data_IF_662901717240
#
_entry.id   IF_662901717240
#
_cell.length_a   1.000
_cell.length_b   1.000
_cell.length_c   1.000
_cell.angle_alpha   90.00
_cell.angle_beta   90.00
_cell.angle_gamma   90.00
#
_symmetry.space_group_name_H-M   'P 1'
#
loop_
_entity.id
_entity.type
_entity.pdbx_description
1 polymer ?
#
# COMPACT_ATOMS: atom_id res chain seq x y z
N UNK A 1 4.99 0.11 7.66
CA UNK A 1 5.45 1.33 7.75
C UNK A 1 6.68 2.00 8.33
N UNK A 2 7.19 2.93 8.38
CA UNK A 2 8.12 4.10 8.70
C UNK A 2 7.80 5.21 9.29
N UNK A 3 8.69 5.56 10.74
CA UNK A 3 9.24 7.11 10.96
C UNK A 3 8.97 8.34 9.93
N UNK A 4 9.19 9.37 10.81
CA UNK A 4 9.28 10.19 9.52
C UNK A 4 10.69 10.46 8.80
N UNK A 5 12.03 9.87 9.16
CA UNK A 5 13.36 9.64 8.52
C UNK A 5 13.62 8.36 8.43
N UNK A 6 12.29 7.60 8.15
CA UNK A 6 12.52 6.17 7.46
C UNK A 6 12.52 4.92 7.67
N UNK A 7 12.78 5.06 9.15
CA UNK A 7 13.19 3.80 10.12
C UNK A 7 11.75 3.06 10.31
N UNK A 8 11.99 1.63 9.93
CA UNK A 8 11.03 0.78 9.66
C UNK A 8 9.97 0.56 11.19
N UNK A 9 9.10 0.85 11.59
CA UNK A 9 8.51 0.90 13.15
C UNK A 9 7.53 -0.47 12.80
N UNK A 10 7.54 -0.89 11.90
CA UNK A 10 5.88 -2.23 11.71
C UNK A 10 6.32 -2.43 9.94
N UNK A 11 6.35 -4.01 10.00
CA UNK A 11 6.44 -4.64 9.09
C UNK A 11 5.28 -5.84 9.10
N UNK A 12 5.08 -6.31 8.39
CA UNK A 12 3.67 -7.50 7.86
C UNK A 12 4.47 -8.82 7.72
N UNK A 13 3.90 -10.28 7.97
CA UNK A 13 4.08 -11.48 8.01
C UNK A 13 4.93 -11.58 6.25
N UNK A 14 3.71 -11.07 5.56
CA UNK A 14 4.15 -11.39 4.62
C UNK A 14 5.62 -10.39 3.95
N UNK A 15 5.75 -9.80 4.13
CA UNK A 15 6.48 -8.94 4.23
C UNK A 15 8.07 -9.70 4.77
N UNK A 16 8.00 -10.30 5.81
CA UNK A 16 9.12 -11.34 6.92
C UNK A 16 9.16 -12.29 5.11
N UNK A 17 8.09 -13.41 4.99
CA UNK A 17 8.18 -14.51 4.40
C UNK A 17 8.71 -13.92 3.08
N UNK A 18 8.26 -13.04 2.23
CA UNK A 18 9.26 -12.52 0.88
C UNK A 18 10.54 -12.24 1.08
N UNK A 19 10.77 -11.13 2.21
CA UNK A 19 12.04 -10.67 2.36
C UNK A 19 12.87 -11.96 2.73
N UNK A 20 12.69 -12.92 3.48
CA UNK A 20 13.38 -13.71 4.24
C UNK A 20 14.13 -13.11 5.87
N UNK A 21 13.85 -11.96 5.96
CA UNK A 21 14.17 -11.41 7.51
C UNK A 21 13.36 -11.78 8.31
N UNK A 22 13.94 -11.79 9.68
CA UNK A 22 13.02 -11.69 10.78
C UNK A 22 12.48 -9.96 11.07
N UNK A 23 11.37 -9.94 11.96
CA UNK A 23 10.92 -8.65 12.42
C UNK A 23 12.05 -8.01 13.24
N UNK A 24 13.08 -9.01 14.02
CA UNK A 24 13.80 -8.16 14.91
C UNK A 24 15.22 -7.63 14.00
N UNK A 25 15.32 -8.20 12.89
CA UNK A 25 16.07 -7.71 11.68
C UNK A 25 15.58 -6.14 11.32
N UNK A 26 14.69 -6.32 10.77
CA UNK A 26 14.06 -5.36 10.14
C UNK A 26 13.26 -4.02 11.19
N UNK A 27 12.87 -4.39 12.17
CA UNK A 27 12.15 -3.20 12.95
C UNK A 27 13.73 -2.50 13.88
N UNK A 28 13.56 -0.95 13.38
CA UNK A 28 14.94 -0.20 13.50
C UNK A 28 15.84 0.09 12.77
N UNK A 29 15.80 -0.48 11.35
CA UNK A 29 16.36 -0.50 10.53
C UNK A 29 15.40 0.67 9.07
N UNK A 30 16.40 1.23 8.70
CA UNK A 30 16.09 2.25 7.26
C UNK A 30 15.61 1.16 6.26
N UNK A 31 14.74 1.44 5.79
CA UNK A 31 14.11 0.90 4.57
C UNK A 31 14.79 0.88 3.76
N UNK A 32 16.08 1.43 3.29
CA UNK A 32 16.96 1.20 2.37
C UNK A 32 17.88 0.11 2.87
N UNK A 33 17.47 -0.83 3.84
CA UNK A 33 18.23 -2.05 4.19
C UNK A 33 18.10 -2.81 3.58
N UNK A 34 16.81 -3.06 2.61
CA UNK A 34 16.18 -4.30 1.36
C UNK A 34 16.35 -3.63 0.26
N UNK A 35 17.09 -2.55 -0.19
CA UNK A 35 17.13 -1.87 -1.36
C UNK A 35 18.49 -2.50 -2.01
N UNK A 36 17.76 -3.02 -3.16
CA UNK A 36 19.25 -3.39 -4.06
C UNK A 36 19.80 -2.40 -5.12
N UNK A 37 21.35 -3.07 -4.72
CA UNK A 37 22.74 -1.95 -5.34
C UNK A 37 21.95 -1.35 -7.00
N UNK A 38 21.38 -2.08 -7.87
CA UNK A 38 21.09 -1.78 -9.11
C UNK A 38 20.20 -0.66 -9.18
N UNK A 39 19.25 -0.27 -8.07
CA UNK A 39 18.40 0.56 -8.14
C UNK A 39 18.79 2.33 -8.44
N UNK A 40 18.41 3.12 -9.46
CA UNK A 40 19.31 4.64 -9.21
C UNK A 40 18.74 5.26 -8.61
N UNK A 41 19.83 6.02 -7.50
CA UNK A 41 19.38 7.08 -6.55
C UNK A 41 18.28 8.04 -6.93
N UNK A 42 18.29 8.23 -8.40
CA UNK A 42 17.70 9.51 -8.65
C UNK A 42 16.54 9.07 -8.33
N UNK A 43 15.80 7.81 -8.37
CA UNK A 43 14.30 7.33 -7.99
C UNK A 43 13.77 7.52 -6.95
N UNK A 44 14.46 6.84 -5.89
CA UNK A 44 14.37 7.19 -4.21
C UNK A 44 14.37 8.76 -3.80
N UNK A 45 15.68 9.64 -4.85
CA UNK A 45 15.45 11.35 -4.48
C UNK A 45 14.00 11.46 -4.82
N UNK A 46 13.22 11.31 -6.06
CA UNK A 46 11.98 11.66 -6.76
C UNK A 46 10.72 11.43 -5.39
N UNK A 47 10.84 9.83 -4.88
CA UNK A 47 10.20 9.62 -4.18
C UNK A 47 10.23 10.39 -2.84
N UNK A 48 11.30 10.39 -2.08
CA UNK A 48 11.22 11.30 -0.71
C UNK A 48 10.94 12.45 -1.25
N UNK A 49 11.09 13.38 -2.13
CA UNK A 49 10.76 14.79 -2.62
C UNK A 49 9.37 14.53 -2.45
N UNK A 50 8.78 13.59 -3.25
CA UNK A 50 7.12 13.44 -3.03
C UNK A 50 6.29 13.78 -2.13
N UNK A 51 6.82 12.12 -1.19
CA UNK A 51 6.12 12.40 0.24
C UNK A 51 6.46 13.46 1.03
N UNK A 52 7.79 13.81 1.48
CA UNK A 52 7.83 14.81 1.91
C UNK A 52 7.22 16.19 2.01
N UNK A 53 6.88 16.37 0.53
CA UNK A 53 5.64 17.54 0.08
C UNK A 53 4.68 16.80 0.82
N UNK A 54 4.22 15.71 1.27
CA UNK A 54 2.89 15.38 1.56
C UNK A 54 2.31 15.01 0.29
N UNK A 55 2.66 14.70 -0.60
CA UNK A 55 1.90 13.57 -1.21
C UNK A 55 2.41 12.08 -1.52
N UNK A 56 1.90 11.54 -1.86
CA UNK A 56 1.47 10.11 -1.88
C UNK A 56 2.15 9.79 -3.60
N UNK A 57 3.06 8.80 -3.68
CA UNK A 57 3.95 8.28 -4.42
C UNK A 57 4.06 6.50 -4.80
N UNK A 58 3.78 6.16 -5.93
CA UNK A 58 4.63 4.87 -6.39
C UNK A 58 5.96 4.94 -7.15
N UNK A 59 6.62 3.70 -7.02
CA UNK A 59 8.09 3.39 -7.99
C UNK A 59 7.72 1.62 -8.16
N UNK A 60 8.35 1.57 -8.76
CA UNK A 60 8.97 -0.08 -9.13
C UNK A 60 10.36 0.41 -8.75
N UNK A 61 10.18 -0.87 -7.85
CA UNK A 61 11.48 -1.18 -6.66
C UNK A 61 11.64 -2.29 -6.82
N UNK A 62 13.19 -2.41 -6.78
CA UNK A 62 13.63 -3.99 -6.86
C UNK A 62 14.54 -3.84 -5.49
N UNK A 63 14.50 -5.33 -4.38
CA UNK A 63 14.62 -5.30 -3.68
C UNK A 63 15.60 -6.43 -3.33
N UNK A 64 16.27 -6.68 -2.09
CA UNK A 64 16.90 -7.59 -1.78
C UNK A 64 16.32 -8.69 -0.89
N UNK A 65 16.40 -9.97 -0.70
CA UNK A 65 16.06 -10.91 -0.02
C UNK A 65 17.01 -11.13 0.76
N UNK A 66 16.98 -11.42 2.19
CA UNK A 66 18.25 -11.90 3.51
C UNK A 66 19.13 -13.18 2.29
N UNK A 67 18.80 -14.07 1.70
CA UNK A 67 19.41 -15.37 0.51
C UNK A 67 20.38 -14.59 0.09
N UNK A 68 20.19 -12.84 -0.78
CA UNK A 68 21.01 -12.46 -1.99
C UNK A 68 20.11 -12.48 -3.08
N UNK A 69 18.48 -13.31 -2.85
CA UNK A 69 17.87 -13.16 -4.40
C UNK A 69 17.36 -11.52 -4.32
N UNK A 70 16.32 -11.56 -5.29
CA UNK A 70 15.61 -10.12 -5.35
C UNK A 70 14.41 -10.50 -5.97
N UNK A 71 13.15 -9.55 -5.52
CA UNK A 71 12.11 -8.96 -5.76
C UNK A 71 11.64 -8.00 -6.60
N UNK A 72 10.73 -7.47 -7.47
CA UNK A 72 10.15 -6.31 -7.65
C UNK A 72 9.31 -6.21 -6.84
N UNK A 73 9.25 -4.80 -6.55
CA UNK A 73 7.59 -4.48 -6.12
C UNK A 73 7.43 -3.69 -6.90
N UNK A 74 6.08 -3.32 -7.00
CA UNK A 74 5.28 -1.66 -7.43
C UNK A 74 4.81 -1.26 -5.59
N UNK A 75 5.92 -0.02 -4.91
CA UNK A 75 6.03 0.14 -3.80
C UNK A 75 5.02 1.76 -3.93
N UNK A 76 3.61 1.56 -2.91
CA UNK A 76 2.97 2.54 -3.22
C UNK A 76 3.05 2.57 -2.00
N UNK A 77 3.75 4.44 -1.62
CA UNK A 77 3.65 5.24 -0.26
C UNK A 77 3.15 6.42 -0.11
N UNK A 78 2.18 6.36 1.00
CA UNK A 78 1.56 7.29 1.52
C UNK A 78 2.02 8.13 2.95
N UNK A 79 2.11 9.55 3.20
CA UNK A 79 2.45 10.17 4.14
C UNK A 79 1.27 9.89 4.98
N UNK A 80 1.56 9.53 6.65
CA UNK A 80 0.77 9.06 7.90
C UNK A 80 0.26 10.36 8.57
N UNK A 81 -0.95 10.94 9.13
CA UNK A 81 -1.01 11.96 9.57
C UNK A 81 -1.71 11.79 10.87
N UNK A 82 -1.46 12.60 12.00
CA UNK A 82 -2.22 11.83 12.91
C UNK A 82 -2.19 13.74 13.90
N UNK A 83 -3.50 13.92 14.21
CA UNK A 83 -3.60 15.35 14.92
C UNK A 83 -3.21 16.28 14.20
N UNK A 84 -2.96 16.32 12.37
CA UNK A 84 -2.47 17.66 11.99
C UNK A 84 -0.82 17.17 11.90
N UNK A 85 -0.36 16.47 12.39
CA UNK A 85 0.96 16.46 12.53
C UNK A 85 1.53 15.26 11.72
N UNK A 86 2.58 14.81 10.81
CA UNK A 86 3.20 13.79 10.13
C UNK A 86 4.00 12.79 11.05
N UNK A 87 3.44 11.82 11.10
CA UNK A 87 4.04 10.46 12.05
C UNK A 87 4.72 9.88 11.26
N UNK A 88 4.92 9.56 10.29
CA UNK A 88 5.22 8.46 9.28
C UNK A 88 4.84 8.48 8.02
N UNK A 89 5.26 7.05 7.34
CA UNK A 89 4.64 6.68 6.39
C UNK A 89 4.49 5.15 5.84
N UNK A 90 3.26 4.80 5.18
CA UNK A 90 3.30 3.63 4.90
C UNK A 90 3.47 3.04 3.43
N UNK A 91 3.95 1.84 3.33
CA UNK A 91 4.39 1.42 1.99
C UNK A 91 3.98 0.71 1.84
N UNK A 92 2.85 0.23 0.85
CA UNK A 92 1.86 -1.30 0.18
C UNK A 92 2.35 -1.63 -0.86
N UNK A 93 2.79 -2.62 -1.06
CA UNK A 93 3.92 -3.61 -2.15
C UNK A 93 2.92 -4.36 -2.45
N UNK A 94 2.98 -4.29 -4.51
CA UNK A 94 1.87 -5.21 -5.19
C UNK A 94 3.36 -5.72 -5.80
N UNK A 95 2.48 -7.05 -6.56
CA UNK A 95 3.41 -7.73 -7.26
C UNK A 95 3.04 -6.69 -8.44
N UNK A 96 4.22 -6.53 -9.61
CA UNK A 96 3.78 -5.43 -11.03
C UNK A 96 3.57 -7.03 -11.63
N UNK A 97 3.20 -6.62 -13.05
CA UNK A 97 3.39 -7.48 -14.09
C UNK A 97 4.43 -7.38 -14.76
N UNK A 98 5.04 -8.56 -15.43
CA UNK A 98 5.88 -8.63 -16.77
C UNK A 98 6.66 -7.63 -16.88
N UNK A 99 5.81 -7.16 -17.61
CA UNK A 99 5.60 -6.14 -18.88
C UNK A 99 6.08 -5.01 -17.93
N UNK A 100 5.43 -4.30 -17.17
CA UNK A 100 6.18 -3.37 -16.09
C UNK A 100 7.67 -3.36 -15.49
N UNK A 101 7.67 -4.71 -15.28
CA UNK A 101 9.20 -4.89 -14.70
C UNK A 101 10.35 -4.88 -16.03
N UNK A 102 9.96 -5.15 -16.86
CA UNK A 102 10.62 -5.24 -18.27
C UNK A 102 10.92 -3.99 -19.14
N UNK A 103 9.70 -3.02 -18.45
CA UNK A 103 9.69 -1.96 -18.56
C UNK A 103 10.59 -0.60 -17.62
N UNK A 104 10.68 -1.02 -16.81
CA UNK A 104 11.32 -0.09 -15.20
C UNK A 104 12.45 -0.41 -16.13
N UNK A 105 13.09 -1.68 -15.97
CA UNK A 105 14.61 -2.70 -16.07
C UNK A 105 15.37 -1.81 -17.36
N UNK A 106 14.40 -1.59 -18.41
CA UNK A 106 14.93 -0.97 -19.60
C UNK A 106 14.98 0.73 -19.16
N UNK A 107 14.21 1.23 -18.34
CA UNK A 107 14.44 2.64 -18.00
C UNK A 107 15.23 2.57 -17.24
N UNK A 108 15.59 1.92 -16.06
CA UNK A 108 16.68 2.31 -15.08
C UNK A 108 17.97 1.89 -15.80
N UNK A 109 18.10 0.84 -16.52
CA UNK A 109 19.58 0.84 -17.10
C UNK A 109 19.87 2.03 -18.54
N UNK A 110 19.03 2.70 -18.60
CA UNK A 110 18.96 3.88 -19.37
C UNK A 110 19.48 5.10 -18.37
N UNK A 111 18.74 5.30 -17.60
CA UNK A 111 19.38 5.96 -15.85
C UNK A 111 20.86 5.68 -15.26
N UNK A 112 21.16 4.46 -15.47
CA UNK A 112 22.46 4.23 -15.09
C UNK A 112 23.24 4.68 -15.89
N UNK A 113 23.08 4.57 -17.34
CA UNK A 113 24.27 4.69 -18.34
C UNK A 113 24.27 6.31 -18.75
N UNK A 114 23.62 6.88 -17.95
CA UNK A 114 23.52 8.51 -18.14
C UNK A 114 22.65 8.55 -19.73
N UNK A 115 22.01 7.63 -20.35
CA UNK A 115 21.31 8.40 -22.23
C UNK A 115 19.99 8.89 -21.55
N UNK A 116 19.40 9.52 -20.55
CA UNK A 116 18.28 10.16 -20.52
C UNK A 116 18.87 11.62 -20.03
N UNK A 117 19.79 12.05 -20.47
CA UNK A 117 20.21 13.50 -20.55
C UNK A 117 19.27 14.89 -20.79
N UNK A 118 18.52 14.14 -21.72
CA UNK A 118 17.23 15.43 -21.89
C UNK A 118 15.98 14.81 -21.37
N UNK A 119 15.34 14.11 -20.45
CA UNK A 119 14.81 13.70 -19.40
C UNK A 119 14.79 13.86 -18.02
N UNK A 120 13.57 14.51 -17.34
CA UNK A 120 13.41 14.30 -16.21
C UNK A 120 12.49 13.89 -15.38
N UNK A 121 12.48 13.39 -14.23
CA UNK A 121 11.28 13.00 -13.67
C UNK A 121 10.86 14.11 -12.75
N UNK A 122 9.46 14.29 -12.98
CA UNK A 122 8.89 15.20 -12.68
C UNK A 122 7.30 14.79 -12.16
N UNK A 123 6.99 15.01 -10.81
CA UNK A 123 5.83 14.40 -10.26
C UNK A 123 5.12 12.48 -10.27
N UNK A 124 6.51 11.98 -10.76
CA UNK A 124 6.17 10.55 -10.74
C UNK A 124 6.36 10.09 -12.63
N UNK A 125 6.38 11.29 -13.00
CA UNK A 125 6.29 11.00 -14.48
C UNK A 125 7.09 11.29 -15.29
N UNK A 126 8.02 10.87 -16.67
CA UNK A 126 9.55 10.88 -17.41
C UNK A 126 8.64 12.39 -18.34
N UNK A 127 9.11 13.42 -18.07
CA UNK A 127 9.58 14.69 -18.72
C UNK A 127 10.61 14.90 -19.53
N UNK A 128 10.48 15.18 -21.15
CA UNK A 128 11.46 15.74 -21.91
C UNK A 128 12.17 17.42 -21.58
N UNK A 129 13.32 17.28 -21.13
CA UNK A 129 13.80 18.38 -21.00
C UNK A 129 14.24 19.52 -22.62
N UNK A 130 14.25 20.13 -22.57
CA UNK A 130 15.26 21.77 -23.98
C UNK A 130 14.06 21.76 -24.79
N UNK A 131 14.39 21.66 -26.04
CA UNK A 131 13.54 22.51 -26.96
C UNK A 131 12.20 21.50 -27.05
N UNK A 132 12.63 19.99 -27.30
CA UNK A 132 11.40 19.45 -27.01
C UNK A 132 10.95 19.03 -25.60
N UNK A 133 10.31 20.23 -24.91
CA UNK A 133 9.90 20.24 -23.88
C UNK A 133 8.12 20.25 -24.04
N UNK A 134 8.22 20.93 -25.09
CA UNK A 134 6.71 21.33 -25.92
C UNK A 134 6.00 19.62 -25.90
N UNK A 135 6.41 18.45 -26.39
CA UNK A 135 5.69 17.19 -26.65
C UNK A 135 5.53 16.74 -25.39
N UNK A 136 5.81 16.94 -23.58
CA UNK A 136 5.14 16.87 -22.65
C UNK A 136 4.66 18.42 -21.98
N UNK A 137 3.81 18.69 -22.76
CA UNK A 137 3.79 20.24 -22.08
C UNK A 137 2.03 19.43 -21.75
N UNK A 138 1.40 18.70 -23.04
CA UNK A 138 -0.13 17.98 -22.49
C UNK A 138 -0.24 17.41 -21.35
N UNK A 139 1.62 16.55 -20.87
CA UNK A 139 1.25 15.82 -19.67
C UNK A 139 1.44 16.56 -18.72
N UNK A 140 1.90 17.70 -18.71
CA UNK A 140 1.95 18.49 -17.17
C UNK A 140 1.07 20.18 -17.10
N UNK A 141 -0.24 19.83 -18.04
CA UNK A 141 -0.90 21.24 -18.11
C UNK A 141 -1.50 20.69 -17.14
N UNK A 142 -2.42 21.76 -16.18
CA UNK A 142 -3.71 21.79 -15.20
C UNK A 142 -4.85 21.67 -15.98
N UNK A 143 -5.60 20.93 -15.30
CA UNK A 143 -7.59 20.70 -15.54
C UNK A 143 -7.56 22.39 -16.28
N UNK A 144 -7.37 23.61 -15.40
CA UNK A 144 -8.21 24.57 -15.86
C UNK A 144 -7.40 24.77 -17.15
N UNK A 145 -6.10 24.77 -17.17
CA UNK A 145 -5.27 25.29 -18.38
C UNK A 145 -5.72 24.52 -19.88
N UNK A 146 -6.31 23.13 -19.78
CA UNK A 146 -6.56 22.37 -20.96
C UNK A 146 -7.97 22.99 -21.20
N UNK A 147 -8.72 22.90 -20.47
CA UNK A 147 -10.10 23.60 -20.63
C UNK A 147 -9.90 25.27 -21.16
N UNK A 148 -9.38 26.09 -20.49
CA UNK A 148 -9.07 27.16 -21.67
C UNK A 148 -8.45 27.45 -22.73
N UNK A 149 -7.38 26.27 -23.02
CA UNK A 149 -6.42 25.92 -24.18
C UNK A 149 -7.70 25.59 -25.29
N UNK A 150 -8.41 24.35 -25.07
CA UNK A 150 -9.92 24.01 -25.46
C UNK A 150 -10.75 25.34 -26.54
N UNK A 151 -10.61 25.79 -25.38
CA UNK A 151 -11.54 27.24 -25.46
C UNK A 151 -11.22 28.21 -26.25
N UNK A 152 -9.81 28.34 -26.17
CA UNK A 152 -9.27 29.77 -26.62
C UNK A 152 -8.86 29.87 -28.17
N UNK A 153 -8.45 28.08 -28.32
CA UNK A 153 -8.15 27.58 -29.86
C UNK A 153 -10.00 27.44 -30.49
N UNK A 154 -10.57 26.96 -30.46
CA UNK A 154 -12.00 27.41 -30.38
C UNK A 154 -12.61 28.63 -31.13
N UNK A 155 -12.13 29.74 -29.86
CA UNK A 155 -12.63 30.92 -30.34
C UNK A 155 -11.72 31.17 -31.71
N UNK A 156 -10.36 31.14 -31.52
CA UNK A 156 -9.11 31.69 -32.62
C UNK A 156 -9.64 31.24 -33.93
N UNK A 157 -9.76 30.04 -33.40
CA UNK A 157 -10.62 29.51 -34.83
C UNK A 157 -11.60 29.59 -35.61
N UNK A 158 -12.75 29.72 -35.32
CA UNK A 158 -14.02 30.87 -35.06
C UNK A 158 -13.58 32.19 -35.85
N UNK A 159 -12.93 33.28 -35.39
CA UNK A 159 -12.55 34.30 -35.83
C UNK A 159 -11.91 34.22 -36.93
N UNK A 160 -11.30 33.07 -37.20
CA UNK A 160 -10.60 32.62 -38.03
C UNK A 160 -11.12 32.26 -39.26
N UNK A 161 -12.46 31.75 -38.97
CA UNK A 161 -13.64 31.02 -40.12
C UNK A 161 -14.37 31.94 -40.58
N UNK A 162 -14.60 33.40 -39.65
CA UNK A 162 -15.41 34.12 -39.78
C UNK A 162 -14.40 35.20 -41.20
N UNK A 163 -13.57 35.15 -40.44
CA UNK A 163 -12.68 35.96 -41.84
C UNK A 163 -12.18 35.73 -43.03
N UNK A 164 -12.02 34.18 -43.26
CA UNK A 164 -11.69 33.56 -44.02
C UNK A 164 -12.61 33.09 -45.23
N UNK A 165 -14.12 32.78 -44.55
CA UNK A 165 -15.22 32.18 -45.89
C UNK A 165 -16.36 33.56 -45.92
N UNK A 166 -16.53 33.87 -47.15
CA UNK A 166 -17.54 34.83 -47.27
C UNK A 166 -18.77 34.08 -46.98
N UNK A 167 -18.96 32.81 -47.56
CA UNK A 167 -20.02 32.15 -47.97
C UNK A 167 -21.00 31.65 -46.60
N UNK A 168 -21.89 32.62 -45.95
CA UNK A 168 -22.78 32.35 -44.72
C UNK A 168 -23.10 31.01 -44.48
N UNK A 169 -23.01 30.07 -45.41
CA UNK A 169 -24.07 28.40 -45.21
C UNK A 169 -22.11 28.08 -44.90
N UNK A 170 -21.10 28.21 -45.67
CA UNK A 170 -19.91 27.68 -45.21
C UNK A 170 -19.33 27.86 -43.63
N UNK A 171 -19.44 29.42 -43.81
CA UNK A 171 -19.09 29.94 -42.28
C UNK A 171 -19.98 29.04 -40.98
N UNK A 172 -20.89 29.26 -41.49
CA UNK A 172 -22.09 28.07 -39.72
C UNK A 172 -21.60 26.81 -39.74
N UNK A 173 -21.46 26.19 -40.88
CA UNK A 173 -21.26 24.57 -41.09
C UNK A 173 -20.07 25.08 -40.47
N UNK A 174 -18.83 25.26 -40.53
CA UNK A 174 -17.25 25.87 -39.78
C UNK A 174 -17.51 25.62 -38.37
N UNK A 175 -18.51 26.85 -38.24
CA UNK A 175 -18.66 27.13 -36.49
C UNK A 175 -19.22 25.98 -35.83
N UNK A 176 -20.44 25.48 -36.23
CA UNK A 176 -20.88 24.16 -36.01
C UNK A 176 -20.07 22.76 -35.54
N UNK A 177 -19.06 22.77 -36.71
CA UNK A 177 -18.02 21.64 -36.41
C UNK A 177 -16.83 22.24 -35.24
N UNK A 178 -16.66 23.40 -35.11
CA UNK A 178 -15.74 23.66 -34.43
C UNK A 178 -16.46 23.28 -32.86
N UNK A 179 -17.66 23.27 -32.69
CA UNK A 179 -18.22 23.51 -31.58
C UNK A 179 -18.34 21.77 -31.12
N UNK A 180 -18.42 20.71 -32.13
CA UNK A 180 -18.72 19.38 -32.46
C UNK A 180 -17.20 19.20 -31.46
N UNK A 181 -16.30 19.49 -32.23
CA UNK A 181 -14.95 19.25 -31.57
C UNK A 181 -14.66 19.58 -30.30
N UNK A 182 -15.13 20.93 -29.88
CA UNK A 182 -14.49 21.04 -28.48
C UNK A 182 -15.51 20.30 -27.81
N UNK A 183 -16.57 20.20 -27.64
CA UNK A 183 -17.73 19.01 -26.99
C UNK A 183 -17.12 17.97 -26.92
N UNK A 184 -16.07 17.13 -27.92
CA UNK A 184 -15.79 16.01 -28.28
C UNK A 184 -14.49 15.88 -27.46
N UNK A 185 -13.56 17.07 -27.31
CA UNK A 185 -12.53 16.91 -27.01
C UNK A 185 -12.46 17.39 -25.11
N UNK A 186 -13.32 17.95 -25.10
CA UNK A 186 -14.14 18.48 -23.34
C UNK A 186 -14.41 17.07 -22.89
N UNK A 187 -15.11 16.21 -23.86
CA UNK A 187 -15.83 14.87 -23.47
C UNK A 187 -14.14 14.13 -23.15
N UNK A 188 -13.77 13.94 -23.87
CA UNK A 188 -12.14 12.89 -23.86
C UNK A 188 -11.32 13.39 -22.64
N UNK A 189 -11.16 14.36 -22.25
CA UNK A 189 -10.20 15.31 -21.41
C UNK A 189 -10.52 15.14 -19.94
N UNK A 190 -11.80 15.42 -19.82
CA UNK A 190 -12.81 15.57 -18.22
C UNK A 190 -13.79 14.46 -18.30
N UNK A 191 -14.79 14.77 -18.93
CA UNK A 191 -16.20 13.14 -18.99
C UNK A 191 -15.75 12.25 -18.56
N UNK A 192 -15.13 11.78 -19.83
CA UNK A 192 -14.46 10.33 -19.86
C UNK A 192 -13.40 9.55 -18.68
N UNK A 193 -12.37 10.74 -18.20
CA UNK A 193 -11.54 10.02 -17.44
C UNK A 193 -12.16 10.25 -15.95
N UNK A 194 -13.15 11.03 -15.29
CA UNK A 194 -13.75 11.52 -14.18
C UNK A 194 -14.30 10.47 -14.21
N UNK A 195 -15.47 9.61 -15.08
CA UNK A 195 -16.16 8.53 -14.97
C UNK A 195 -15.44 7.43 -14.82
N UNK A 196 -14.41 7.50 -15.29
CA UNK A 196 -13.36 6.30 -14.79
C UNK A 196 -12.74 6.25 -13.55
N UNK A 197 -12.70 7.26 -13.05
CA UNK A 197 -12.49 7.44 -11.60
C UNK A 197 -13.30 7.09 -10.56
N UNK A 198 -14.82 7.56 -11.12
CA UNK A 198 -16.38 7.04 -10.25
C UNK A 198 -16.03 5.14 -10.11
N UNK A 199 -16.02 4.58 -11.53
CA UNK A 199 -16.02 3.35 -11.71
C UNK A 199 -15.09 2.74 -10.68
N UNK A 200 -13.69 3.31 -10.59
CA UNK A 200 -12.69 2.68 -9.86
C UNK A 200 -13.08 3.07 -8.05
N UNK A 201 -13.77 3.93 -7.42
CA UNK A 201 -13.83 4.37 -6.54
C UNK A 201 -14.89 3.19 -6.00
N UNK A 202 -15.97 3.10 -7.06
CA UNK A 202 -17.16 2.18 -6.80
C UNK A 202 -15.93 0.97 -6.43
N UNK A 203 -15.69 0.31 -7.10
CA UNK A 203 -14.92 -1.16 -7.42
C UNK A 203 -14.30 -1.03 -5.53
N UNK A 204 -13.75 0.05 -5.05
CA UNK A 204 -12.70 0.26 -3.71
C UNK A 204 -14.10 0.57 -3.00
N UNK A 205 -14.91 0.66 -3.11
CA UNK A 205 -16.14 1.21 -1.70
C UNK A 205 -16.33 -0.65 -1.83
N UNK A 206 -16.59 -1.21 -2.85
CA UNK A 206 -17.38 -2.20 -2.78
C UNK A 206 -16.69 -3.39 -2.38
N UNK A 207 -14.84 -3.45 -2.03
CA UNK A 207 -13.93 -4.17 -1.55
C UNK A 207 -13.32 -5.30 -2.60
N UNK A 208 -14.09 -5.58 -3.75
CA UNK A 208 -13.68 -5.44 -5.27
C UNK A 208 -12.24 -5.36 -5.45
N UNK A 209 -11.45 -6.55 -5.72
CA UNK A 209 -10.21 -6.42 -6.22
C UNK A 209 -9.90 -5.63 -7.47
N UNK A 210 -9.28 -4.38 -7.30
CA UNK A 210 -8.76 -3.66 -8.06
C UNK A 210 -7.49 -3.50 -9.09
N UNK A 211 -8.28 -3.77 -10.06
CA UNK A 211 -6.68 -3.08 -11.20
C UNK A 211 -6.49 -1.94 -11.37
N UNK A 212 -4.64 -1.98 -10.55
CA UNK A 212 -4.66 -0.43 -11.27
C UNK A 212 -4.56 0.36 -12.52
N UNK A 213 -5.39 1.63 -12.16
CA UNK A 213 -5.82 2.20 -13.65
C UNK A 213 -4.94 3.37 -13.52
N UNK A 214 -4.11 3.82 -14.26
CA UNK A 214 -2.70 4.81 -14.59
C UNK A 214 -3.56 6.00 -15.56
N UNK A 215 -3.27 7.44 -15.37
CA UNK A 215 -3.52 8.15 -16.37
C UNK A 215 -2.21 8.69 -16.76
N UNK A 216 -1.84 9.11 -17.77
CA UNK A 216 -0.34 9.82 -18.04
C UNK A 216 -0.69 11.27 -18.00
N UNK A 217 -0.76 11.55 -16.99
CA UNK A 217 -1.83 12.67 -16.80
C UNK A 217 -0.71 13.48 -15.13
N UNK A 218 -0.54 14.70 -15.06
CA UNK A 218 -0.05 15.22 -13.60
C UNK A 218 -0.92 16.05 -13.10
N UNK A 219 -2.41 16.25 -13.46
CA UNK A 219 -3.35 17.24 -13.00
C UNK A 219 -4.06 16.61 -12.08
N UNK A 220 -5.44 17.40 -11.51
CA UNK A 220 -6.04 16.56 -10.51
C UNK A 220 -6.67 15.68 -10.80
N UNK A 221 -7.11 15.33 -11.72
CA UNK A 221 -7.91 14.17 -12.35
C UNK A 221 -6.99 13.20 -12.48
N UNK A 222 -5.83 13.43 -12.54
CA UNK A 222 -4.66 12.43 -12.60
C UNK A 222 -4.17 11.89 -11.30
N UNK A 223 -4.19 13.09 -10.62
CA UNK A 223 -4.36 12.89 -9.17
C UNK A 223 -5.18 12.61 -8.14
N UNK A 224 -6.56 12.51 -8.77
CA UNK A 224 -8.08 11.64 -8.17
C UNK A 224 -7.45 10.49 -8.17
N UNK A 225 -7.29 10.00 -9.64
CA UNK A 225 -6.94 8.26 -9.97
C UNK A 225 -5.75 7.61 -8.97
N UNK A 226 -5.09 8.68 -8.82
CA UNK A 226 -3.75 7.45 -8.31
C UNK A 226 -4.09 7.96 -6.43
N UNK A 227 -4.74 8.98 -6.18
CA UNK A 227 -5.45 9.18 -4.57
C UNK A 227 -6.41 7.51 -4.48
N UNK A 228 -7.60 7.11 -5.50
CA UNK A 228 -8.39 6.27 -5.19
C UNK A 228 -7.83 5.17 -5.29
N UNK A 229 -6.84 4.81 -6.36
CA UNK A 229 -6.24 3.96 -6.32
C UNK A 229 -5.53 3.22 -4.97
N UNK A 230 -4.71 4.36 -4.23
CA UNK A 230 -3.96 4.06 -2.90
C UNK A 230 -5.45 3.66 -1.83
N UNK A 231 -6.25 4.51 -1.88
CA UNK A 231 -6.93 4.08 -1.37
C UNK A 231 -7.33 2.79 -0.88
N UNK A 232 -7.79 2.26 -2.73
CA UNK A 232 -8.41 0.79 -2.44
C UNK A 232 -7.07 -0.11 -1.92
N UNK A 233 -5.92 -0.12 -1.92
CA UNK A 233 -4.88 -0.68 -1.78
C UNK A 233 -4.24 -0.85 -0.05
N UNK A 234 -4.54 0.77 0.55
CA UNK A 234 -4.38 0.84 1.89
C UNK A 234 -5.63 0.12 2.24
N UNK A 235 -6.87 0.03 2.14
CA UNK A 235 -8.29 -0.82 2.57
C UNK A 235 -7.29 -2.09 2.65
N UNK A 236 -7.36 -2.54 1.20
CA UNK A 236 -7.27 -3.64 1.41
C UNK A 236 -6.37 -4.79 2.06
N UNK A 237 -4.97 -4.05 2.22
CA UNK A 237 -4.33 -4.28 3.24
C UNK A 237 -4.58 -4.35 4.74
N UNK A 238 -5.05 -3.38 5.13
CA UNK A 238 -5.80 -3.34 6.24
C UNK A 238 -6.64 -4.40 6.80
N UNK A 239 -7.52 -5.18 5.39
CA UNK A 239 -8.38 -6.29 5.51
C UNK A 239 -7.51 -7.19 5.43
N UNK A 240 -6.55 -7.19 4.38
CA UNK A 240 -5.88 -8.88 4.90
C UNK A 240 -4.78 -8.72 6.11
N UNK A 241 -4.78 -7.66 6.64
CA UNK A 241 -3.59 -7.35 8.08
C UNK A 241 -4.61 -7.70 9.37
N UNK A 242 -6.11 -7.41 9.11
CA UNK A 242 -7.01 -7.87 10.38
C UNK A 242 -7.23 -9.20 10.05
N UNK A 243 -7.63 -9.74 9.04
CA UNK A 243 -7.61 -11.27 8.84
C UNK A 243 -7.14 -12.27 9.29
N UNK A 244 -5.62 -11.72 8.84
CA UNK A 244 -4.28 -12.84 9.71
C UNK A 244 -4.46 -12.50 11.08
N UNK A 245 -4.75 -11.49 11.47
CA UNK A 245 -4.95 -11.20 13.26
C UNK A 245 -6.12 -11.74 13.94
N UNK A 246 -7.06 -11.98 12.95
CA UNK A 246 -8.13 -12.80 13.26
C UNK A 246 -7.89 -14.25 13.12
N UNK A 247 -7.15 -14.74 12.08
CA UNK A 247 -6.61 -16.35 12.20
C UNK A 247 -5.97 -16.59 13.31
N UNK A 248 -5.18 -15.89 13.45
CA UNK A 248 -3.86 -15.85 14.73
C UNK A 248 -4.35 -16.11 16.08
N UNK A 249 -5.57 -15.48 16.28
CA UNK A 249 -6.27 -15.28 17.58
C UNK A 249 -7.30 -16.18 17.64
N UNK A 250 -7.84 -17.43 16.54
CA UNK A 250 -8.58 -18.15 16.66
C UNK A 250 -7.88 -19.70 16.86
N UNK A 251 -7.02 -19.39 16.33
CA UNK A 251 -5.30 -20.78 16.35
C UNK A 251 -5.21 -20.54 18.32
N UNK A 252 -5.00 -19.30 18.59
CA UNK A 252 -4.41 -19.07 20.20
C UNK A 252 -5.84 -19.31 20.40
N UNK A 253 -7.41 -19.13 20.84
CA UNK A 253 -8.11 -19.68 21.50
C UNK A 253 -8.23 -20.90 21.47
N UNK A 254 -8.44 -21.58 20.11
CA UNK A 254 -8.26 -23.31 20.17
C UNK A 254 -7.68 -23.90 21.50
N UNK A 255 -6.26 -23.42 21.26
CA UNK A 255 -4.64 -23.67 22.19
C UNK A 255 -5.09 -23.61 23.76
N UNK A 256 -5.80 -22.54 23.70
CA UNK A 256 -6.04 -22.05 25.54
C UNK A 256 -8.00 -23.55 25.44
N UNK A 257 -8.43 -23.12 24.86
CA UNK A 257 -9.63 -24.10 25.27
C UNK A 257 -8.39 -25.69 25.73
N UNK A 258 -7.67 -26.13 24.64
CA UNK A 258 -7.52 -27.53 24.81
C UNK A 258 -6.07 -27.47 26.37
N UNK A 259 -5.66 -26.52 26.32
CA UNK A 259 -4.84 -26.28 27.51
C UNK A 259 -6.15 -26.20 29.10
N UNK A 260 -7.17 -25.58 28.78
CA UNK A 260 -8.11 -25.39 29.92
C UNK A 260 -8.78 -26.80 29.97
N UNK A 261 -9.13 -27.70 29.04
CA UNK A 261 -9.26 -29.26 29.34
C UNK A 261 -8.21 -29.83 29.68
N UNK A 262 -7.11 -30.06 29.57
CA UNK A 262 -5.93 -30.65 30.46
C UNK A 262 -5.59 -30.15 31.36
N UNK A 263 -6.01 -29.06 31.85
CA UNK A 263 -5.81 -28.19 33.38
C UNK A 263 -6.98 -28.84 33.97
N UNK A 264 -8.14 -28.67 33.66
CA UNK A 264 -9.35 -29.66 34.39
C UNK A 264 -9.12 -31.17 34.73
N UNK A 265 -8.71 -31.69 33.97
CA UNK A 265 -8.05 -33.16 33.95
C UNK A 265 -7.20 -33.39 35.17
N UNK A 266 -6.10 -32.82 35.09
CA UNK A 266 -5.12 -32.61 36.40
C UNK A 266 -5.60 -31.92 37.16
N UNK A 267 -6.75 -31.30 37.80
CA UNK A 267 -7.31 -30.37 38.80
C UNK A 267 -8.21 -32.15 39.51
N UNK A 268 -8.98 -32.64 38.44
CA UNK A 268 -9.64 -33.68 38.74
C UNK A 268 -8.86 -34.85 39.69
N UNK A 269 -7.75 -35.12 38.17
CA UNK A 269 -6.61 -35.97 39.35
C UNK A 269 -6.14 -35.84 40.74
N UNK A 270 -5.76 -34.52 40.48
CA UNK A 270 -5.31 -34.17 41.95
C UNK A 270 -6.56 -34.14 43.19
N UNK A 271 -7.80 -33.89 42.85
CA UNK A 271 -8.66 -34.01 43.73
C UNK A 271 -9.01 -35.88 44.69
N UNK A 272 -8.47 -36.15 43.62
CA UNK A 272 -8.87 -37.24 43.91
C UNK A 272 -7.72 -38.18 44.68
N UNK A 273 -6.24 -38.12 44.42
CA UNK A 273 -4.68 -37.79 44.97
C UNK A 273 -4.96 -37.65 46.34
N UNK A 274 -5.49 -35.62 46.78
CA UNK A 274 -6.09 -35.35 47.99
C UNK A 274 -7.34 -35.76 49.00
N UNK A 275 -8.09 -36.93 48.68
CA UNK A 275 -9.12 -37.55 48.95
C UNK A 275 -8.22 -39.09 49.44
N UNK A 276 -7.18 -39.76 48.53
CA UNK A 276 -6.64 -40.52 48.96
C UNK A 276 -5.71 -40.46 50.26
N UNK A 277 -5.16 -38.98 50.22
CA UNK A 277 -4.23 -38.90 51.22
C UNK A 277 -4.98 -38.59 52.55
N UNK A 278 -5.79 -38.03 52.39
CA UNK A 278 -7.02 -37.81 53.51
C UNK A 278 -7.08 -39.13 54.41
N UNK A 279 -7.98 -40.13 53.34
CA UNK A 279 -7.85 -41.14 54.02
C UNK A 279 -6.48 -41.98 54.36
N UNK A 280 -5.33 -42.15 54.09
CA UNK A 280 -4.49 -42.51 54.36
C UNK A 280 -4.25 -41.87 56.04
N UNK A 281 -4.35 -40.52 55.99
CA UNK A 281 -4.08 -39.48 57.05
C UNK A 281 -4.84 -40.38 58.72
N UNK A 282 -6.36 -40.56 57.62
CA UNK A 282 -7.46 -40.61 58.65
C UNK A 282 -7.43 -42.15 59.78
N UNK A 283 -6.43 -43.72 58.50
CA UNK A 283 -6.22 -44.74 58.72
C UNK A 283 -4.55 -44.36 60.17
N UNK A 284 -3.93 -43.81 59.25
CA UNK A 284 -2.54 -43.32 60.45
C UNK A 284 -3.21 -43.22 62.13
N UNK A 285 -3.94 -41.75 61.73
CA UNK A 285 -4.10 -41.12 63.24
C UNK A 285 -4.86 -42.43 63.90
N UNK A 286 -6.11 -43.23 63.54
CA UNK A 286 -6.56 -44.37 63.85
C UNK A 286 -5.78 -45.12 64.80
N UNK A 287 -4.60 -45.60 63.81
CA UNK A 287 -2.88 -46.61 64.22
C UNK A 287 -2.73 -46.36 65.31
N UNK A 288 -2.39 -44.94 65.15
CA UNK A 288 -1.97 -43.81 66.08
C UNK A 288 -2.54 -43.83 67.61
N UNK A 289 -3.73 -44.04 67.81
CA UNK A 289 -4.71 -43.93 68.69
C UNK A 289 -4.52 -45.13 69.60
N UNK A 290 -4.93 -46.15 68.69
CA UNK A 290 -4.87 -47.83 68.81
C UNK A 290 -3.38 -48.24 69.43
N UNK A 291 -2.43 -47.71 69.01
CA UNK A 291 -0.91 -48.03 69.72
C UNK A 291 -0.79 -47.18 70.97
N UNK A 292 -1.37 -46.11 70.99
CA UNK A 292 -1.30 -45.72 72.61
C UNK A 292 -2.11 -45.93 73.19
N UNK A 293 -3.15 -46.25 73.27
CA UNK A 293 -3.84 -47.40 73.68
C UNK A 293 -3.36 -48.38 74.50
N UNK A 294 -2.96 -49.32 73.55
CA UNK A 294 -1.93 -50.61 73.55
C UNK A 294 -1.10 -50.28 74.75
N UNK A 295 -0.07 -49.26 74.09
CA UNK A 295 1.25 -48.61 75.29
C UNK A 295 0.59 -48.81 76.94
N UNK A 296 0.07 -47.87 76.76
CA UNK A 296 -1.28 -47.38 78.26
C UNK A 296 -1.37 -48.87 78.78
N UNK A 297 -2.24 -49.57 78.58
CA UNK A 297 -2.88 -51.28 78.91
C UNK A 297 -1.53 -51.86 79.40
N UNK A 298 -0.30 -51.81 78.23
CA UNK A 298 1.04 -52.70 78.72
C UNK A 298 1.87 -52.07 79.84
N UNK A 299 1.49 -50.45 80.18
CA UNK A 299 2.03 -50.11 81.22
C UNK A 299 1.73 -50.02 82.98
N UNK A 300 0.06 -50.43 83.04
CA UNK A 300 -0.61 -51.24 83.69
C UNK A 300 -0.06 -52.54 84.19
#
# INVERSE_FOLDING_TARGET
KTDTRGIMVYVNDVFLKISGYTEDEMLGKPHSAIRHPHMPKCVFKVLWDAIKSGNEVFAYVQNRCKNGDHYWVRANVTPVWQGGSLTGYISVRNIPAREEIAASEKLYAKVRNNELKHYRFYKGLLVRRGLFSFMSLFKCLSTSKRIHLGIATTALLSCLAVYLFSDKLVQSGSLVMMFIALTYYLHAQIARPVKSIVQQMQRVVSGRKTDYYHFDRIDDIGLMMRLVNQSGLNLNSLVDDVGAQISGIGTISQQVAKEGAALQTRSEETADFLQQTASAVEEIASAVEQTAETAKEATE
#
